data_IF_801424251578
#
_entry.id   IF_801424251578
#
_cell.length_a   1.000
_cell.length_b   1.000
_cell.length_c   1.000
_cell.angle_alpha   90.00
_cell.angle_beta   90.00
_cell.angle_gamma   90.00
#
_symmetry.space_group_name_H-M   'P 1'
#
loop_
_entity.id
_entity.type
_entity.pdbx_description
1 polymer ?
#
# COMPACT_ATOMS: atom_id res chain seq x y z
N UNK A 1 21.95 -3.69 16.45
CA UNK A 1 21.86 -2.85 17.05
C UNK A 1 20.18 -3.59 18.42
N UNK A 2 20.69 -3.26 19.30
CA UNK A 2 19.49 -4.09 20.30
C UNK A 2 18.11 -3.99 19.86
N UNK A 3 17.26 -5.21 20.22
CA UNK A 3 15.95 -5.09 19.87
C UNK A 3 15.41 -3.87 20.78
N UNK A 4 15.71 -4.09 22.13
CA UNK A 4 15.36 -3.25 23.07
C UNK A 4 15.15 -1.24 22.36
N UNK A 5 16.87 -1.47 21.46
CA UNK A 5 16.73 0.38 21.12
C UNK A 5 15.69 0.45 20.10
N UNK A 6 15.54 -0.43 19.59
CA UNK A 6 14.29 -0.49 18.11
C UNK A 6 13.48 -0.20 18.71
N UNK A 7 12.73 -0.72 19.42
CA UNK A 7 11.21 -0.48 20.09
C UNK A 7 11.18 1.03 20.81
N UNK A 8 11.82 1.35 21.38
CA UNK A 8 12.19 2.34 22.30
C UNK A 8 12.27 3.49 21.13
N UNK A 9 12.66 3.35 20.26
CA UNK A 9 13.25 4.40 18.89
C UNK A 9 11.80 4.49 18.05
N UNK A 10 11.16 3.28 17.86
CA UNK A 10 9.25 3.20 17.55
C UNK A 10 8.52 4.18 18.52
N UNK A 11 8.60 3.57 19.59
CA UNK A 11 8.02 4.73 20.52
C UNK A 11 8.01 6.01 20.37
N UNK A 12 9.39 6.43 20.42
CA UNK A 12 9.65 7.94 20.51
C UNK A 12 8.71 8.66 18.90
N UNK A 13 9.04 8.12 18.23
CA UNK A 13 8.92 8.72 16.45
C UNK A 13 6.77 8.54 16.65
N UNK A 14 6.53 7.20 17.58
CA UNK A 14 5.22 7.27 17.58
C UNK A 14 4.37 9.16 18.13
N UNK A 15 5.19 8.90 19.35
CA UNK A 15 5.08 10.42 19.96
C UNK A 15 5.65 11.40 19.48
N UNK A 16 6.51 11.41 18.48
CA UNK A 16 6.52 12.63 18.03
C UNK A 16 5.69 13.16 17.07
N UNK A 17 5.33 11.56 15.54
CA UNK A 17 4.15 11.84 14.99
C UNK A 17 2.82 12.24 15.72
N UNK A 18 2.88 11.90 17.21
CA UNK A 18 1.13 12.47 17.92
C UNK A 18 1.50 14.06 18.25
N UNK A 19 2.62 14.58 18.27
CA UNK A 19 2.97 15.62 19.03
C UNK A 19 2.69 16.61 17.49
N UNK A 20 3.73 16.00 16.78
CA UNK A 20 3.04 16.77 15.21
C UNK A 20 1.64 16.85 14.49
N UNK A 21 1.07 15.87 14.56
CA UNK A 21 -0.41 16.03 14.33
C UNK A 21 -1.10 16.59 15.44
N UNK A 22 -0.82 16.89 16.47
CA UNK A 22 -1.50 17.76 17.46
C UNK A 22 -1.35 19.32 16.75
N UNK A 23 -0.25 19.79 16.98
CA UNK A 23 0.55 20.83 16.29
C UNK A 23 -0.05 21.56 14.49
N UNK A 24 -0.54 20.19 13.97
CA UNK A 24 -0.66 20.67 13.06
C UNK A 24 -2.36 21.00 13.10
N UNK A 25 -3.37 20.02 13.71
CA UNK A 25 -4.58 20.73 13.89
C UNK A 25 -5.19 21.97 15.13
N UNK A 26 -3.41 22.29 15.86
CA UNK A 26 -3.76 23.63 16.58
C UNK A 26 -3.73 24.78 15.45
N UNK A 27 -2.66 24.41 14.48
CA UNK A 27 -2.20 25.44 13.33
C UNK A 27 -3.02 25.99 12.66
N UNK A 28 -3.98 24.54 12.00
CA UNK A 28 -5.27 24.88 11.41
C UNK A 28 -6.53 25.58 11.97
N UNK A 29 -6.71 25.07 13.13
CA UNK A 29 -7.31 25.92 14.08
C UNK A 29 -7.45 27.62 14.47
N UNK A 30 -5.91 27.76 14.64
CA UNK A 30 -5.77 28.96 14.39
C UNK A 30 -5.55 29.62 12.87
N UNK A 31 -5.09 29.54 12.28
CA UNK A 31 -5.60 29.88 10.49
C UNK A 31 -7.16 29.95 10.47
N UNK A 32 -8.01 28.87 10.51
CA UNK A 32 -9.27 28.91 10.72
C UNK A 32 -10.24 30.26 11.37
N UNK A 33 -9.37 30.72 12.70
CA UNK A 33 -9.90 31.49 13.50
C UNK A 33 -9.67 32.95 13.40
N UNK A 34 -8.58 33.55 12.93
CA UNK A 34 -7.75 34.42 12.47
C UNK A 34 -7.99 34.95 11.45
N UNK A 35 -9.30 34.84 10.36
CA UNK A 35 -9.57 34.77 8.91
C UNK A 35 -9.04 35.28 7.74
N UNK A 36 -7.64 33.93 7.88
CA UNK A 36 -6.56 34.44 6.72
C UNK A 36 -7.19 33.71 5.83
N UNK A 37 -7.99 34.05 4.42
CA UNK A 37 -8.09 33.65 3.21
C UNK A 37 -6.75 33.74 2.54
N UNK A 38 -6.75 32.39 3.22
CA UNK A 38 -4.85 32.11 1.31
C UNK A 38 -5.76 32.21 0.14
N UNK A 39 -4.94 33.30 -0.55
CA UNK A 39 -5.14 33.36 -1.88
C UNK A 39 -4.94 32.37 -2.51
N UNK A 40 -5.53 31.28 -2.92
CA UNK A 40 -4.88 30.00 -3.69
C UNK A 40 -4.63 30.60 -5.08
N UNK A 41 -3.22 30.62 -5.55
CA UNK A 41 -3.02 30.52 -7.24
C UNK A 41 -3.39 28.99 -7.75
N UNK A 42 -4.50 29.44 -8.15
CA UNK A 42 -4.55 28.62 -9.82
C UNK A 42 -4.97 27.06 -9.76
N UNK A 43 -4.66 26.26 -9.06
CA UNK A 43 -4.99 24.76 -8.81
C UNK A 43 -5.94 24.13 -8.17
N UNK A 44 -7.49 24.44 -7.70
CA UNK A 44 -7.88 23.69 -6.60
C UNK A 44 -9.70 24.09 -7.14
N UNK A 45 -10.08 23.42 -8.63
CA UNK A 45 -11.34 23.35 -9.08
C UNK A 45 -12.18 21.88 -8.74
N UNK A 46 -11.75 21.64 -7.83
CA UNK A 46 -12.08 19.93 -7.36
C UNK A 46 -12.61 20.07 -6.08
N UNK A 47 -13.17 20.07 -5.17
CA UNK A 47 -14.20 19.74 -3.58
C UNK A 47 -15.28 20.70 -3.51
N UNK A 48 -16.62 20.29 -4.07
CA UNK A 48 -17.81 20.84 -4.15
C UNK A 48 -19.15 19.70 -3.81
N UNK A 49 -18.76 18.57 -2.55
CA UNK A 49 -19.91 17.76 -2.77
C UNK A 49 -19.54 17.85 -1.26
N UNK A 50 -20.79 18.65 -0.81
CA UNK A 50 -21.52 19.17 0.86
C UNK A 50 -21.96 17.06 1.22
N UNK A 51 -21.36 16.58 2.49
CA UNK A 51 -22.35 15.65 2.91
C UNK A 51 -23.47 16.52 3.67
N UNK A 52 -24.25 15.94 3.52
CA UNK A 52 -25.87 15.77 4.29
C UNK A 52 -25.63 15.58 6.02
N UNK A 53 -26.29 16.71 6.69
CA UNK A 53 -26.39 16.36 7.81
C UNK A 53 -27.01 15.44 8.41
N UNK A 54 -26.85 14.58 8.66
CA UNK A 54 -28.54 13.73 9.26
C UNK A 54 -28.28 14.28 10.99
N UNK A 55 -29.45 14.34 11.83
CA UNK A 55 -29.98 15.05 12.84
C UNK A 55 -29.33 14.19 13.92
N UNK A 56 -28.77 14.47 15.23
CA UNK A 56 -28.67 13.45 16.27
C UNK A 56 -30.44 13.65 16.92
N UNK A 57 -30.73 12.58 16.78
CA UNK A 57 -31.71 12.13 18.34
C UNK A 57 -31.53 11.20 19.11
N UNK A 58 -32.05 11.81 20.34
CA UNK A 58 -31.86 11.31 21.54
C UNK A 58 -31.31 9.74 22.22
N UNK A 59 -30.91 9.14 23.17
CA UNK A 59 -30.36 8.35 24.01
C UNK A 59 -31.70 7.43 24.27
N UNK A 60 -31.61 6.34 24.30
CA UNK A 60 -31.53 5.18 24.92
C UNK A 60 -30.40 3.94 24.95
N UNK A 61 -30.66 3.58 26.74
CA UNK A 61 -29.83 2.78 27.53
C UNK A 61 -30.40 1.54 27.13
N UNK A 62 -29.04 0.60 26.40
CA UNK A 62 -29.08 -1.22 26.78
C UNK A 62 -28.50 -1.96 25.80
N UNK A 63 -27.65 -2.62 26.03
CA UNK A 63 -26.92 -3.37 26.18
C UNK A 63 -25.97 -3.60 25.22
N UNK A 64 -24.98 -4.27 25.64
CA UNK A 64 -23.58 -4.16 25.23
C UNK A 64 -23.76 -5.92 25.19
N UNK A 65 -24.01 -6.03 23.63
CA UNK A 65 -23.79 -6.89 22.59
C UNK A 65 -22.72 -6.54 21.46
N UNK A 66 -21.67 -7.12 21.18
CA UNK A 66 -20.56 -7.41 20.75
C UNK A 66 -20.83 -7.60 18.84
N UNK A 67 -21.61 -6.22 18.77
CA UNK A 67 -21.59 -6.78 16.89
C UNK A 67 -20.90 -5.58 16.48
N UNK A 68 -19.98 -7.01 16.03
CA UNK A 68 -19.15 -6.42 14.73
C UNK A 68 -19.88 -6.29 13.54
N UNK A 69 -19.50 -4.77 13.25
CA UNK A 69 -20.23 -4.38 11.99
C UNK A 69 -19.31 -5.24 10.63
N UNK A 70 -20.51 -6.24 9.73
CA UNK A 70 -19.66 -6.92 8.74
C UNK A 70 -18.95 -5.76 8.07
N UNK A 71 -17.77 -6.09 8.08
CA UNK A 71 -17.14 -5.37 6.88
C UNK A 71 -17.23 -6.13 6.16
N UNK A 72 -18.03 -5.59 4.82
CA UNK A 72 -18.16 -5.86 3.56
C UNK A 72 -16.98 -7.19 2.81
N UNK A 73 -17.20 -8.16 3.24
CA UNK A 73 -15.94 -9.27 2.81
C UNK A 73 -16.00 -9.52 1.37
N UNK A 74 -15.21 -8.68 0.48
CA UNK A 74 -15.20 -8.97 -1.13
C UNK A 74 -14.67 -10.32 -1.11
N UNK A 75 -15.29 -11.30 -2.08
CA UNK A 75 -14.77 -12.58 -1.85
C UNK A 75 -14.78 -13.18 -3.53
N UNK A 76 -14.66 -14.07 -4.20
CA UNK A 76 -14.78 -14.39 -5.32
C UNK A 76 -15.65 -14.76 -6.02
N UNK A 77 -16.92 -14.03 -5.34
CA UNK A 77 -18.59 -14.20 -5.80
C UNK A 77 -18.71 -12.81 -6.06
N UNK A 78 -18.12 -11.52 -5.22
CA UNK A 78 -18.55 -10.35 -5.62
C UNK A 78 -18.38 -9.51 -6.92
N UNK A 79 -18.99 -8.28 -7.54
CA UNK A 79 -19.02 -7.38 -8.54
C UNK A 79 -17.76 -7.35 -9.11
N UNK A 80 -17.53 -7.21 -10.29
CA UNK A 80 -16.30 -6.83 -10.73
C UNK A 80 -15.57 -5.76 -10.36
N UNK A 81 -16.47 -4.42 -10.61
CA UNK A 81 -16.58 -3.34 -9.78
C UNK A 81 -16.33 -2.98 -8.25
N UNK A 82 -16.58 -3.89 -7.57
CA UNK A 82 -15.78 -3.91 -6.02
C UNK A 82 -14.53 -4.64 -5.84
N UNK A 83 -14.04 -5.56 -6.96
CA UNK A 83 -12.84 -6.07 -6.82
C UNK A 83 -11.86 -5.21 -7.58
N UNK A 84 -12.19 -4.32 -8.58
CA UNK A 84 -11.78 -3.66 -9.12
C UNK A 84 -11.25 -2.42 -8.11
N UNK A 85 -12.34 -1.60 -7.51
CA UNK A 85 -12.10 -0.68 -6.26
C UNK A 85 -11.01 -1.14 -5.37
N UNK A 86 -11.15 -2.24 -4.78
CA UNK A 86 -10.66 -2.73 -4.10
C UNK A 86 -8.76 -2.73 -4.48
N UNK A 87 -8.65 -3.42 -5.21
CA UNK A 87 -7.64 -3.42 -6.10
C UNK A 87 -6.71 -2.15 -6.06
N UNK A 88 -7.86 -1.33 -6.72
CA UNK A 88 -7.10 -0.08 -6.65
C UNK A 88 -7.14 0.79 -5.81
N UNK A 89 -7.56 0.57 -4.37
CA UNK A 89 -7.50 1.06 -3.18
C UNK A 89 -6.48 0.97 -2.47
N UNK A 90 -5.74 -0.77 -2.52
CA UNK A 90 -5.37 -1.43 -1.99
C UNK A 90 -3.32 -0.73 -2.65
N UNK A 91 -3.37 -1.14 -4.03
CA UNK A 91 -2.33 -1.15 -4.81
C UNK A 91 -2.11 0.65 -5.00
N UNK A 92 -2.41 1.43 -4.69
CA UNK A 92 -2.56 3.19 -5.30
C UNK A 92 -0.74 3.46 -5.43
N UNK A 93 -0.55 3.53 -6.40
CA UNK A 93 0.80 4.11 -6.60
C UNK A 93 0.48 5.39 -8.28
N UNK A 94 1.89 5.23 -8.86
CA UNK A 94 1.49 6.28 -10.25
C UNK A 94 0.83 5.99 -11.22
N UNK A 95 -0.25 6.72 -11.13
CA UNK A 95 -1.79 6.49 -12.10
C UNK A 95 -1.22 6.64 -13.74
N UNK A 96 -0.15 7.70 -13.72
CA UNK A 96 0.49 8.02 -15.06
C UNK A 96 0.81 6.97 -15.86
N UNK A 97 1.39 5.94 -15.40
CA UNK A 97 2.52 4.50 -16.16
C UNK A 97 1.74 3.51 -15.06
N UNK A 98 2.01 2.53 -15.73
CA UNK A 98 1.48 0.96 -15.17
C UNK A 98 2.67 0.02 -16.36
N UNK A 99 3.27 -0.52 -15.36
CA UNK A 99 3.84 -1.91 -16.16
C UNK A 99 3.40 -3.03 -16.82
N UNK A 100 3.67 -3.20 -17.64
CA UNK A 100 3.58 -4.76 -18.44
C UNK A 100 4.54 -5.67 -18.49
N UNK A 101 3.97 -7.09 -18.47
CA UNK A 101 4.33 -8.27 -19.00
C UNK A 101 5.00 -8.67 -20.25
N UNK A 102 5.91 -8.44 -20.95
CA UNK A 102 6.00 -8.85 -22.33
C UNK A 102 7.05 -9.82 -22.59
N UNK A 103 7.37 -10.17 -24.03
CA UNK A 103 8.35 -11.20 -24.31
C UNK A 103 9.52 -10.03 -25.17
N UNK A 104 10.63 -10.20 -24.09
CA UNK A 104 11.62 -9.19 -24.67
C UNK A 104 12.93 -10.17 -25.79
N UNK A 105 12.61 -10.07 -27.14
CA UNK A 105 13.18 -10.97 -28.00
C UNK A 105 14.87 -10.67 -27.80
N UNK A 106 15.18 -9.84 -27.24
CA UNK A 106 16.47 -9.54 -27.30
C UNK A 106 17.23 -10.27 -26.09
N UNK A 107 16.28 -10.74 -25.02
CA UNK A 107 17.10 -10.98 -23.85
C UNK A 107 16.17 -12.81 -23.75
N UNK A 108 15.53 -12.86 -25.00
CA UNK A 108 14.88 -14.08 -24.75
C UNK A 108 13.95 -14.74 -23.76
N UNK A 109 13.32 -13.81 -23.01
CA UNK A 109 12.16 -13.60 -21.53
C UNK A 109 11.24 -13.13 -21.64
N UNK A 110 10.27 -13.45 -20.44
CA UNK A 110 9.47 -12.47 -20.17
C UNK A 110 10.43 -11.51 -19.32
N UNK A 111 10.06 -10.17 -19.40
CA UNK A 111 10.00 -9.04 -18.36
C UNK A 111 9.10 -8.15 -18.13
N UNK A 112 9.01 -7.33 -17.39
CA UNK A 112 8.48 -6.17 -17.20
C UNK A 112 9.22 -4.97 -17.64
N UNK A 113 8.11 -4.02 -17.63
CA UNK A 113 8.46 -2.54 -18.73
C UNK A 113 7.37 -2.15 -18.78
N UNK A 114 7.54 -0.29 -18.50
CA UNK A 114 6.62 0.72 -19.10
C UNK A 114 5.53 0.54 -20.08
N UNK A 115 4.13 0.44 -19.59
CA UNK A 115 3.09 0.30 -21.18
C UNK A 115 3.29 1.89 -21.56
N UNK A 116 3.75 1.93 -23.33
CA UNK A 116 3.29 3.19 -23.39
C UNK A 116 2.08 3.23 -24.33
N UNK A 117 1.44 4.57 -24.29
CA UNK A 117 0.01 5.07 -25.23
C UNK A 117 0.21 4.81 -26.37
N UNK A 118 1.36 4.84 -27.03
CA UNK A 118 1.31 4.29 -28.73
C UNK A 118 2.46 3.66 -28.62
N UNK A 119 2.63 1.96 -28.55
CA UNK A 119 3.57 0.88 -28.35
C UNK A 119 4.40 0.83 -29.68
N UNK A 120 4.20 1.20 -31.18
CA UNK A 120 4.11 1.83 -32.20
C UNK A 120 5.13 2.79 -32.77
N UNK A 121 5.21 3.60 -31.76
CA UNK A 121 6.08 4.98 -31.38
C UNK A 121 7.51 4.54 -31.37
N UNK A 122 8.26 4.10 -32.36
CA UNK A 122 9.36 3.53 -32.02
C UNK A 122 11.11 4.29 -31.58
N UNK A 123 10.40 5.95 -31.09
CA UNK A 123 11.92 6.51 -30.41
C UNK A 123 11.57 6.18 -29.18
N UNK A 124 13.24 5.92 -28.37
CA UNK A 124 13.23 5.68 -27.09
C UNK A 124 13.10 7.29 -26.26
N UNK A 125 12.13 7.15 -25.20
CA UNK A 125 12.40 8.53 -24.49
C UNK A 125 10.78 9.37 -24.67
N UNK A 126 10.34 9.55 -26.19
CA UNK A 126 9.40 10.72 -26.52
C UNK A 126 7.93 10.14 -26.64
N UNK A 127 7.69 9.17 -25.98
CA UNK A 127 6.21 8.26 -25.71
C UNK A 127 5.56 8.34 -24.12
N UNK A 128 4.05 9.23 -24.27
CA UNK A 128 3.62 8.76 -23.07
C UNK A 128 3.37 7.82 -22.87
N UNK A 129 3.17 7.48 -21.36
CA UNK A 129 2.66 6.01 -21.10
C UNK A 129 1.04 5.82 -20.63
N UNK A 130 1.19 4.81 -20.92
CA UNK A 130 -0.34 4.31 -20.90
C UNK A 130 -0.94 4.75 -19.34
N UNK A 131 -1.70 5.10 -18.69
CA UNK A 131 -2.35 5.81 -16.99
C UNK A 131 -2.43 3.93 -16.66
N UNK A 132 -2.77 3.89 -15.60
CA UNK A 132 -3.12 3.25 -14.43
C UNK A 132 -5.09 3.41 -14.32
N UNK A 133 -5.67 2.59 -14.69
CA UNK A 133 -6.66 2.88 -14.32
C UNK A 133 -7.54 2.05 -14.68
N UNK A 134 -9.15 1.90 -14.07
CA UNK A 134 -9.51 0.79 -14.03
C UNK A 134 -10.07 -0.35 -14.67
N UNK A 135 -9.87 0.13 -16.34
CA UNK A 135 -9.67 -0.92 -17.51
C UNK A 135 -8.45 -1.81 -17.71
N UNK A 136 -7.22 -1.07 -16.84
CA UNK A 136 -6.31 -2.23 -16.66
C UNK A 136 -6.15 -3.31 -16.00
N UNK A 137 -6.62 -2.91 -14.68
CA UNK A 137 -7.07 -3.58 -13.64
C UNK A 137 -7.81 -4.75 -14.02
N UNK A 138 -9.44 -3.87 -14.59
CA UNK A 138 -10.28 -5.15 -14.63
C UNK A 138 -9.56 -6.41 -16.04
N UNK A 139 -8.89 -5.89 -17.10
CA UNK A 139 -8.22 -6.62 -18.01
C UNK A 139 -7.05 -7.66 -16.95
N UNK A 140 -6.39 -7.05 -15.98
CA UNK A 140 -5.44 -8.01 -15.06
C UNK A 140 -6.14 -8.63 -14.29
N UNK A 141 -7.01 -8.22 -13.82
CA UNK A 141 -7.86 -9.37 -12.96
C UNK A 141 -8.52 -10.72 -13.89
N UNK A 142 -8.90 -9.95 -14.99
CA UNK A 142 -9.45 -11.35 -15.53
C UNK A 142 -8.45 -11.95 -16.54
N UNK A 143 -7.25 -11.67 -16.47
CA UNK A 143 -6.15 -12.41 -17.31
C UNK A 143 -6.10 -12.20 -18.97
N UNK A 144 -7.45 -10.92 -19.43
CA UNK A 144 -7.72 -10.84 -20.72
C UNK A 144 -6.41 -10.79 -21.40
N UNK A 145 -6.28 -11.33 -22.45
CA UNK A 145 -5.41 -11.72 -23.75
C UNK A 145 -3.47 -11.66 -22.39
N UNK A 146 -3.87 -12.26 -21.64
CA UNK A 146 -2.68 -12.91 -20.64
C UNK A 146 -2.27 -11.38 -20.14
N UNK A 147 -2.70 -10.27 -20.12
CA UNK A 147 -2.27 -8.98 -19.35
C UNK A 147 -1.81 -9.37 -17.85
N UNK A 148 -0.70 -9.07 -17.66
CA UNK A 148 -0.26 -8.94 -16.21
C UNK A 148 0.31 -7.33 -16.25
N UNK A 149 -0.44 -6.33 -15.16
CA UNK A 149 0.08 -5.16 -14.94
C UNK A 149 0.37 -5.29 -13.53
N UNK A 150 1.77 -4.31 -13.64
CA UNK A 150 2.30 -3.96 -12.43
C UNK A 150 2.35 -2.75 -11.92
N UNK A 151 1.74 -2.00 -10.66
CA UNK A 151 1.93 -0.70 -10.18
C UNK A 151 3.45 -0.32 -10.10
N UNK A 152 3.86 1.06 -10.37
CA UNK A 152 4.87 1.83 -9.71
C UNK A 152 4.65 2.14 -8.53
N UNK A 153 4.61 1.48 -7.42
CA UNK A 153 4.62 1.66 -6.40
C UNK A 153 4.81 3.37 -5.03
N UNK A 154 6.29 3.90 -6.15
CA UNK A 154 6.91 5.00 -5.69
C UNK A 154 6.19 6.38 -6.89
N UNK A 155 5.22 7.22 -6.17
CA UNK A 155 4.75 8.22 -6.78
C UNK A 155 5.98 9.11 -6.99
N UNK A 156 5.30 10.28 -7.43
CA UNK A 156 6.23 11.50 -8.57
C UNK A 156 7.01 12.41 -6.57
N UNK A 157 6.36 12.78 -5.30
CA UNK A 157 6.48 13.03 -4.57
C UNK A 157 7.17 11.92 -3.60
N UNK A 158 7.75 11.13 -3.94
CA UNK A 158 8.39 10.33 -3.38
C UNK A 158 8.04 9.40 -2.44
N UNK A 159 6.70 9.41 -2.52
CA UNK A 159 5.30 9.08 -1.16
C UNK A 159 5.40 7.36 -1.48
N UNK A 160 4.78 6.65 -1.19
CA UNK A 160 4.38 5.07 -1.28
C UNK A 160 2.97 4.76 -0.12
N UNK A 161 2.21 3.51 -0.69
CA UNK A 161 0.80 3.88 -0.35
C UNK A 161 0.81 2.48 0.54
N UNK A 162 2.00 1.25 -0.22
CA UNK A 162 2.11 0.20 0.58
C UNK A 162 4.07 -0.44 0.18
N UNK A 163 4.34 -0.87 0.99
CA UNK A 163 5.43 -1.82 1.01
C UNK A 163 5.40 -3.28 0.57
N UNK A 164 5.63 -3.97 -0.47
CA UNK A 164 6.21 -5.52 -0.76
C UNK A 164 7.35 -5.87 -0.45
N UNK A 165 7.33 -6.92 0.49
CA UNK A 165 8.51 -8.31 0.58
C UNK A 165 8.24 -8.87 -0.25
N UNK A 166 9.73 -9.43 -1.41
CA UNK A 166 9.56 -10.82 -1.87
C UNK A 166 10.25 -11.44 -1.71
N UNK A 167 9.49 -13.06 -0.90
CA UNK A 167 10.30 -14.05 -0.86
C UNK A 167 10.71 -15.08 -1.85
N UNK A 168 11.68 -15.46 -2.06
CA UNK A 168 12.00 -16.27 -3.38
C UNK A 168 12.98 -17.06 -2.94
N UNK A 169 12.55 -18.48 -3.29
CA UNK A 169 13.20 -19.53 -3.11
C UNK A 169 13.21 -20.15 -1.60
N UNK A 170 14.22 -21.15 -1.91
CA UNK A 170 14.64 -21.97 -0.12
C UNK A 170 13.26 -21.83 0.38
N UNK A 171 13.49 -21.88 1.75
CA UNK A 171 12.79 -22.35 2.59
C UNK A 171 11.35 -20.92 2.81
N UNK A 172 10.76 -20.59 1.79
CA UNK A 172 10.25 -19.07 1.86
C UNK A 172 8.64 -19.56 2.55
N UNK A 173 8.71 -20.53 2.40
CA UNK A 173 7.09 -20.55 3.40
C UNK A 173 7.55 -20.77 4.85
N UNK A 174 8.62 -20.99 5.87
CA UNK A 174 9.19 -20.87 6.99
C UNK A 174 9.52 -19.45 6.78
N UNK A 175 10.05 -18.77 5.90
CA UNK A 175 10.51 -17.29 6.03
C UNK A 175 8.97 -16.09 6.15
N UNK A 176 7.81 -16.98 5.31
CA UNK A 176 6.89 -15.83 5.49
C UNK A 176 5.82 -15.95 6.90
N UNK A 177 6.21 -17.46 7.69
CA UNK A 177 5.80 -17.87 9.14
C UNK A 177 6.55 -16.82 9.67
N UNK A 178 7.59 -16.88 10.09
CA UNK A 178 8.41 -16.02 10.75
C UNK A 178 7.86 -14.65 10.92
N UNK A 179 8.05 -14.16 9.34
CA UNK A 179 7.72 -12.67 9.43
C UNK A 179 6.54 -12.36 9.85
N UNK A 180 5.05 -13.19 9.50
CA UNK A 180 3.92 -12.93 10.16
C UNK A 180 3.95 -12.80 11.59
N UNK A 181 5.06 -13.98 11.95
CA UNK A 181 5.31 -14.17 13.28
C UNK A 181 5.43 -12.81 14.27
N UNK A 182 6.68 -12.49 13.56
CA UNK A 182 7.05 -10.87 14.11
C UNK A 182 6.02 -9.69 13.96
N UNK A 183 5.51 -9.52 12.63
CA UNK A 183 4.41 -8.87 12.42
C UNK A 183 3.03 -9.01 13.80
N UNK A 184 2.82 -10.23 13.74
CA UNK A 184 1.74 -10.27 14.75
C UNK A 184 2.08 -9.83 16.36
N UNK A 185 3.41 -10.30 16.68
CA UNK A 185 3.92 -9.43 17.89
C UNK A 185 4.19 -7.61 18.21
N UNK A 186 3.97 -7.19 16.76
CA UNK A 186 4.58 -6.15 16.39
C UNK A 186 2.86 -5.14 16.37
N UNK A 187 1.77 -6.23 16.50
CA UNK A 187 0.69 -5.60 15.92
C UNK A 187 0.69 -4.87 14.78
N UNK A 188 1.38 -5.47 13.75
CA UNK A 188 1.34 -4.64 12.34
C UNK A 188 0.83 -5.71 11.03
N UNK A 189 -0.79 -5.01 10.55
CA UNK A 189 -1.04 -5.87 10.01
C UNK A 189 -0.48 -6.63 8.71
N UNK A 190 -0.93 -7.25 8.42
CA UNK A 190 0.24 -7.83 7.15
C UNK A 190 -0.67 -9.27 6.15
N UNK A 191 -0.79 -9.09 4.92
CA UNK A 191 -1.24 -9.99 3.78
C UNK A 191 -0.34 -10.82 2.73
N UNK A 192 -0.11 -11.83 3.11
CA UNK A 192 0.80 -12.74 2.40
C UNK A 192 0.25 -13.66 1.33
N UNK A 193 0.53 -13.78 -0.02
CA UNK A 193 0.00 -14.40 -0.92
C UNK A 193 1.11 -14.92 -1.62
N UNK A 194 1.01 -16.11 -2.17
CA UNK A 194 1.56 -17.77 -2.51
C UNK A 194 2.04 -16.44 -3.81
N UNK A 195 3.54 -16.64 -4.51
CA UNK A 195 3.66 -16.00 -5.87
C UNK A 195 3.14 -17.01 -7.52
N UNK A 196 3.14 -16.05 -8.12
CA UNK A 196 2.37 -16.66 -9.78
C UNK A 196 2.85 -18.19 -9.70
N UNK A 197 4.84 -18.07 -9.45
CA UNK A 197 5.16 -19.34 -9.77
C UNK A 197 5.18 -20.29 -9.13
N UNK A 198 4.62 -20.10 -7.92
CA UNK A 198 4.02 -21.11 -6.58
C UNK A 198 5.77 -21.46 -5.90
N UNK A 199 6.94 -20.71 -6.15
CA UNK A 199 7.98 -20.82 -5.39
C UNK A 199 8.13 -19.50 -4.76
N UNK A 200 7.95 -19.22 -4.26
CA UNK A 200 7.77 -17.81 -3.71
C UNK A 200 6.63 -16.86 -3.04
N UNK A 201 6.85 -15.85 -2.09
CA UNK A 201 5.82 -15.03 -1.51
C UNK A 201 5.75 -13.34 -2.07
N UNK A 202 4.70 -12.83 -2.09
CA UNK A 202 4.71 -12.05 -1.66
C UNK A 202 4.07 -11.47 -0.65
N UNK A 203 4.97 -10.23 0.19
CA UNK A 203 4.61 -9.81 1.67
C UNK A 203 3.95 -8.48 1.76
N UNK A 204 2.57 -7.60 1.63
CA UNK A 204 2.22 -6.71 1.58
C UNK A 204 1.76 -6.23 2.79
N UNK A 205 2.45 -5.22 2.86
CA UNK A 205 1.82 -4.05 4.46
C UNK A 205 1.17 -2.74 3.40
N UNK A 206 -0.41 -2.65 3.70
CA UNK A 206 -0.82 -1.29 2.92
C UNK A 206 -0.73 0.21 4.21
N UNK A 207 -0.78 0.98 3.54
CA UNK A 207 -0.61 1.90 4.29
C UNK A 207 -2.01 2.94 4.35
N UNK A 208 -2.49 3.40 5.17
CA UNK A 208 -3.43 4.49 5.47
C UNK A 208 -4.08 6.19 4.64
N UNK A 209 -2.54 6.37 5.15
CA UNK A 209 -1.68 7.24 4.50
C UNK A 209 -0.80 7.22 3.48
N UNK A 210 -0.27 7.96 2.42
CA UNK A 210 1.31 7.57 2.14
C UNK A 210 1.87 8.08 2.98
N UNK A 211 3.40 7.50 2.83
CA UNK A 211 4.55 7.32 3.75
C UNK A 211 5.38 7.49 2.84
N UNK A 212 6.44 8.56 2.87
CA UNK A 212 7.81 8.32 2.36
C UNK A 212 8.27 6.92 2.09
N UNK A 213 8.93 6.79 0.76
CA UNK A 213 9.57 5.45 -0.01
C UNK A 213 10.58 4.64 1.17
N UNK A 214 11.62 5.96 1.79
CA UNK A 214 12.61 5.85 2.58
C UNK A 214 11.78 5.17 3.56
N UNK A 215 11.24 5.58 4.71
CA UNK A 215 10.38 5.12 5.72
C UNK A 215 10.25 4.03 5.23
N UNK A 216 9.50 3.74 4.41
CA UNK A 216 8.90 2.29 4.33
C UNK A 216 9.76 1.29 4.24
N UNK A 217 11.04 1.51 3.36
CA UNK A 217 12.06 0.74 3.00
C UNK A 217 12.63 0.43 4.16
N UNK A 218 12.69 1.72 5.21
CA UNK A 218 13.69 1.22 6.35
C UNK A 218 12.89 0.42 7.13
N UNK A 219 10.65 0.48 7.56
CA UNK A 219 10.10 -0.46 7.94
C UNK A 219 10.41 -2.08 7.79
N UNK A 220 10.84 -2.27 5.99
CA UNK A 220 10.69 -3.46 5.32
C UNK A 220 12.04 -4.49 5.98
N UNK A 221 13.53 -3.13 5.99
CA UNK A 221 14.59 -3.82 6.76
C UNK A 221 14.66 -4.21 7.91
N UNK A 222 13.82 -3.16 8.81
CA UNK A 222 13.80 -3.62 10.52
C UNK A 222 12.82 -4.95 10.30
N UNK A 223 11.83 -4.93 9.83
CA UNK A 223 11.05 -6.47 9.88
C UNK A 223 12.02 -7.60 9.34
N UNK A 224 12.47 -7.49 8.00
CA UNK A 224 13.64 -8.62 7.65
C UNK A 224 14.37 -9.16 8.71
N UNK A 225 15.34 -7.93 9.13
CA UNK A 225 15.93 -8.41 9.86
C UNK A 225 15.61 -8.57 11.31
N UNK A 226 14.52 -8.63 11.73
CA UNK A 226 13.85 -8.83 12.99
C UNK A 226 13.94 -10.82 12.41
N UNK A 227 13.22 -10.63 11.57
CA UNK A 227 12.95 -12.32 11.02
C UNK A 227 13.76 -12.95 10.88
N UNK A 228 15.05 -12.81 10.14
CA UNK A 228 16.24 -13.34 10.35
C UNK A 228 16.95 -13.45 12.03
N UNK A 229 17.18 -12.82 12.76
CA UNK A 229 17.03 -13.13 13.90
C UNK A 229 16.63 -14.17 14.51
N UNK A 230 15.50 -14.24 14.37
CA UNK A 230 14.43 -14.93 15.19
C UNK A 230 14.30 -16.45 14.45
N UNK A 231 14.90 -16.82 13.31
CA UNK A 231 14.58 -17.65 12.54
C UNK A 231 16.31 -18.43 12.89
N UNK A 232 17.19 -17.47 13.16
CA UNK A 232 18.45 -17.58 13.72
C UNK A 232 18.50 -18.33 15.07
N UNK A 233 17.78 -18.11 15.47
CA UNK A 233 17.59 -18.90 17.12
C UNK A 233 16.73 -19.69 17.55
N UNK A 234 15.76 -20.02 16.23
CA UNK A 234 15.00 -21.46 15.99
C UNK A 234 16.21 -22.55 15.56
N UNK A 235 17.03 -22.37 14.98
CA UNK A 235 18.01 -22.74 13.84
C UNK A 235 19.33 -23.47 15.24
N UNK A 236 19.40 -23.59 15.67
CA UNK A 236 20.33 -22.88 17.52
C UNK A 236 20.12 -23.54 18.54
N UNK A 237 18.20 -23.76 18.42
CA UNK A 237 17.74 -24.32 19.46
C UNK A 237 17.44 -25.95 19.11
N UNK A 238 17.41 -26.15 17.85
CA UNK A 238 17.12 -27.51 17.34
C UNK A 238 17.83 -28.47 16.92
#
# INVERSE_FOLDING_TARGET
>A
MNPENLYEKYQQLLEENQLLRNRIASLEATIKNTGVSLVEDGATKYLESKPAIIPTQALGKSNLDSAQSPTPSINKFSPPAEKIRLFMSLFKGREDVFAHKYFNKKQGKMVYGPMKSKPWERKPGDGEYAPFDERVVDHHLRGFDGMIAGVFPICLDDSCHFLAIDLDKGEWQRDAEVLRDVCKELEIPVSIERSQSGNGAHVWFFFEDAVLAKTSRELGTALLTAAMNRRHEIKMSS
#
